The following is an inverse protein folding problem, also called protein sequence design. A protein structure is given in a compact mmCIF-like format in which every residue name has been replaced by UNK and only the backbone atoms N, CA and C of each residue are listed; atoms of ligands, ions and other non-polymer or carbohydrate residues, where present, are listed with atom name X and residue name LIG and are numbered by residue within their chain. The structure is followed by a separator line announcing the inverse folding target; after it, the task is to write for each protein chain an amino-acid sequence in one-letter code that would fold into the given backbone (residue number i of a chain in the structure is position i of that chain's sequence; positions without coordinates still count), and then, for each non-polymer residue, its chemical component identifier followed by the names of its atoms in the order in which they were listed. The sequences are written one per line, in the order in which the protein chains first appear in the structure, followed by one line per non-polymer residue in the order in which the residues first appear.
data_IF_029200949782
#
_entry.id   IF_029200949782
#
_cell.length_a   1.000
_cell.length_b   1.000
_cell.length_c   1.000
_cell.angle_alpha   90.00
_cell.angle_beta   90.00
_cell.angle_gamma   90.00
#
_symmetry.space_group_name_H-M   'P 1'
#
loop_
_entity.id
_entity.type
_entity.pdbx_description
1 polymer ?
#
# COMPACT_ATOMS: atom_id res chain seq x y z
N UNK A 1 19.09 -2.31 -9.09
CA UNK A 1 19.17 -2.76 -7.78
C UNK A 1 18.86 -1.04 -7.19
N UNK A 2 17.91 -0.48 -6.41
CA UNK A 2 17.57 0.10 -5.83
C UNK A 2 18.55 1.33 -4.74
N UNK A 3 19.22 2.09 -5.65
CA UNK A 3 20.23 2.57 -4.37
C UNK A 3 19.43 2.75 -2.73
N UNK A 4 20.86 2.68 -2.00
CA UNK A 4 20.43 2.99 -0.50
C UNK A 4 19.72 4.43 0.09
N UNK A 5 19.99 5.21 -0.78
CA UNK A 5 19.15 6.17 -0.26
C UNK A 5 18.05 5.98 -0.82
N UNK A 6 17.49 5.72 -1.42
CA UNK A 6 15.72 5.32 -2.08
C UNK A 6 15.19 4.53 -0.80
N UNK A 7 15.65 3.44 -0.71
CA UNK A 7 15.35 1.74 0.38
C UNK A 7 15.65 2.67 1.48
N UNK A 8 16.39 3.88 2.02
CA UNK A 8 15.94 4.66 3.40
C UNK A 8 14.68 5.70 3.37
N UNK A 9 14.86 6.67 2.44
CA UNK A 9 13.76 7.13 2.30
C UNK A 9 12.18 6.51 1.89
N UNK A 10 12.32 5.39 1.89
CA UNK A 10 10.68 4.68 1.39
C UNK A 10 10.34 3.83 3.19
N UNK A 11 11.69 3.54 3.99
CA UNK A 11 12.14 3.28 4.74
C UNK A 11 11.81 3.94 5.76
N UNK A 12 12.40 5.38 6.11
CA UNK A 12 11.87 6.62 6.76
C UNK A 12 10.18 7.04 6.74
N UNK A 13 9.47 6.71 5.53
CA UNK A 13 8.41 6.75 4.90
C UNK A 13 7.06 5.62 5.81
N UNK A 14 7.75 4.46 6.68
CA UNK A 14 7.20 3.77 6.92
C UNK A 14 7.02 2.14 6.22
N UNK A 15 7.76 2.01 4.86
CA UNK A 15 8.07 1.08 3.86
C UNK A 15 9.09 0.06 5.11
N UNK A 16 8.41 -1.32 4.87
CA UNK A 16 9.30 -2.46 5.50
C UNK A 16 9.73 -3.18 4.53
N UNK A 17 11.09 -3.20 5.04
CA UNK A 17 12.17 -4.18 4.34
C UNK A 17 11.94 -5.63 4.83
N UNK A 18 12.09 -6.76 4.07
CA UNK A 18 11.88 -7.75 4.30
C UNK A 18 12.89 -8.70 3.25
N UNK A 19 13.38 -9.66 3.30
CA UNK A 19 14.37 -10.14 3.35
C UNK A 19 14.72 -11.56 3.45
N UNK A 20 14.42 -12.32 2.36
CA UNK A 20 14.12 -13.93 2.67
C UNK A 20 14.99 -14.90 1.31
N UNK A 21 16.08 -15.36 1.54
CA UNK A 21 16.25 -16.24 0.26
C UNK A 21 16.74 -15.44 -0.38
N UNK A 22 16.48 -15.81 -1.60
CA UNK A 22 17.08 -14.83 -3.31
C UNK A 22 15.86 -13.15 -3.26
N UNK A 23 15.26 -13.29 -2.39
CA UNK A 23 13.81 -12.20 -2.32
C UNK A 23 14.35 -11.17 -1.24
N UNK A 24 14.54 -10.07 -1.99
CA UNK A 24 14.18 -8.62 -1.05
C UNK A 24 13.58 -7.71 -1.45
N UNK A 25 12.72 -7.30 -0.71
CA UNK A 25 11.52 -6.62 -0.77
C UNK A 25 11.37 -5.44 0.15
N UNK A 26 10.89 -4.16 -0.38
CA UNK A 26 10.39 -3.34 0.47
C UNK A 26 8.49 -3.00 0.57
N UNK A 27 7.84 -3.83 1.53
CA UNK A 27 6.47 -3.70 1.87
C UNK A 27 5.93 -2.35 1.96
N UNK A 28 4.69 -1.81 1.39
CA UNK A 28 4.12 -0.66 1.71
C UNK A 28 2.98 -1.08 2.32
N UNK A 29 2.24 -0.24 3.34
CA UNK A 29 1.02 -0.97 3.95
C UNK A 29 -0.11 -0.08 3.33
N UNK A 30 -1.22 -0.75 2.87
CA UNK A 30 -2.31 -0.03 2.36
C UNK A 30 -2.42 1.10 3.46
N UNK A 31 -2.36 0.96 4.69
CA UNK A 31 -2.16 2.43 5.65
C UNK A 31 -1.87 3.72 5.36
N UNK A 32 -0.34 3.30 4.51
CA UNK A 32 1.13 4.90 4.69
C UNK A 32 -0.17 5.71 2.80
N UNK A 33 -0.42 4.71 2.02
CA UNK A 33 -1.64 5.32 1.30
C UNK A 33 -2.76 5.36 0.87
N UNK A 34 -3.43 5.68 2.08
CA UNK A 34 -4.72 6.46 2.60
C UNK A 34 -6.10 5.58 3.25
N UNK A 35 -5.25 4.46 3.23
CA UNK A 35 -6.67 3.60 3.72
C UNK A 35 -6.44 4.03 5.37
N UNK A 36 -7.80 4.11 6.06
CA UNK A 36 -7.96 4.11 7.61
C UNK A 36 -8.90 3.46 8.11
N UNK A 37 -8.82 2.39 8.64
CA UNK A 37 -9.31 1.21 9.16
C UNK A 37 -10.25 1.09 10.97
N UNK A 38 -10.44 0.50 11.14
CA UNK A 38 -10.97 0.48 13.28
C UNK A 38 -11.59 -0.67 12.94
N UNK A 39 -11.59 -1.15 14.14
CA UNK A 39 -11.82 -2.87 14.27
C UNK A 39 -12.67 -2.73 15.57
N UNK A 40 -13.66 -3.23 15.45
CA UNK A 40 -14.49 -4.25 16.79
C UNK A 40 -13.52 -4.90 17.60
N UNK A 41 -13.95 -4.95 19.16
CA UNK A 41 -12.41 -6.06 19.68
C UNK A 41 -12.61 -7.51 19.32
N UNK A 42 -13.46 -7.98 18.56
CA UNK A 42 -13.24 -9.31 17.60
C UNK A 42 -12.62 -9.28 16.44
N UNK A 43 -12.16 -8.24 15.98
CA UNK A 43 -11.01 -8.23 14.94
C UNK A 43 -12.11 -7.74 13.53
N UNK A 44 -13.24 -7.85 13.48
CA UNK A 44 -14.14 -7.34 12.21
C UNK A 44 -13.84 -6.15 12.05
N UNK A 45 -13.69 -5.60 10.95
CA UNK A 45 -13.58 -4.03 10.68
C UNK A 45 -14.81 -3.52 11.36
N UNK A 46 -15.07 -2.06 11.94
CA UNK A 46 -16.29 -1.41 12.21
C UNK A 46 -16.68 -0.35 11.17
N UNK A 47 -15.51 0.74 10.48
CA UNK A 47 -15.24 1.48 10.09
C UNK A 47 -14.08 0.99 9.12
N UNK A 48 -14.37 2.14 7.68
CA UNK A 48 -13.02 1.99 6.93
C UNK A 48 -13.36 2.90 5.66
N UNK A 49 -12.31 3.83 5.68
CA UNK A 49 -12.27 4.89 4.70
C UNK A 49 -10.77 4.85 3.76
N UNK A 50 -11.15 5.08 2.77
CA UNK A 50 -9.91 4.74 1.59
C UNK A 50 -9.74 6.15 0.76
N UNK A 51 -8.60 6.61 0.84
CA UNK A 51 -8.36 8.18 0.44
C UNK A 51 -9.15 8.84 0.73
N UNK A 52 -9.55 9.36 2.23
CA UNK A 52 -10.78 10.26 2.60
C UNK A 52 -11.93 9.47 2.22
N UNK A 53 -12.38 8.71 1.69
CA UNK A 53 -13.70 8.56 1.38
C UNK A 53 -13.86 7.12 1.53
N UNK A 54 -15.60 7.35 2.49
CA UNK A 54 -15.63 6.04 3.48
C UNK A 54 -16.10 4.90 2.21
N UNK A 55 -15.62 3.67 2.52
CA UNK A 55 -15.09 2.43 1.41
C UNK A 55 -16.40 0.95 2.53
N UNK A 56 -16.81 0.26 2.21
CA UNK A 56 -17.40 -1.02 2.77
C UNK A 56 -16.40 -1.48 3.50
N UNK A 57 -16.85 -1.91 4.94
CA UNK A 57 -15.98 -2.52 5.42
C UNK A 57 -15.47 -3.69 4.78
N UNK A 58 -16.18 -4.36 4.04
CA UNK A 58 -15.37 -5.31 3.25
C UNK A 58 -14.29 -4.77 2.31
N UNK A 59 -14.58 -3.82 1.65
CA UNK A 59 -13.62 -2.92 0.90
C UNK A 59 -12.96 -2.86 1.85
N UNK A 60 -12.89 -2.25 3.02
CA UNK A 60 -11.84 -2.14 4.08
C UNK A 60 -10.73 -3.23 4.04
N UNK A 61 -11.43 -4.16 4.56
CA UNK A 61 -10.79 -5.61 4.40
C UNK A 61 -9.74 -5.78 3.19
N UNK A 62 -10.77 -6.06 2.02
CA UNK A 62 -9.34 -6.21 0.87
C UNK A 62 -8.61 -4.86 0.50
N UNK A 63 -8.51 -3.80 1.09
CA UNK A 63 -7.41 -2.70 1.26
C UNK A 63 -6.36 -3.35 2.12
N UNK A 64 -7.43 -3.46 2.95
CA UNK A 64 -5.97 -4.27 4.34
C UNK A 64 -5.26 -4.70 3.80
N UNK A 65 -5.63 -6.07 3.47
CA UNK A 65 -4.90 -7.32 3.15
C UNK A 65 -4.11 -7.23 1.55
N UNK A 66 -4.17 -6.03 0.83
CA UNK A 66 -3.73 -5.84 -0.24
C UNK A 66 -1.95 -6.02 -0.10
N UNK A 67 -1.03 -6.57 -0.87
CA UNK A 67 0.27 -6.93 -1.13
C UNK A 67 0.88 -5.71 -2.22
N UNK A 68 1.46 -4.73 -1.55
CA UNK A 68 2.08 -3.83 -1.85
C UNK A 68 3.65 -3.90 -2.02
N UNK A 69 4.50 -4.09 -2.72
CA UNK A 69 5.71 -4.36 -2.37
C UNK A 69 6.67 -3.54 -3.67
N UNK A 70 8.16 -2.71 -3.45
CA UNK A 70 9.21 -2.90 -4.50
C UNK A 70 9.96 -3.80 -4.37
N UNK A 71 10.23 -4.14 -5.78
CA UNK A 71 11.37 -5.27 -5.70
C UNK A 71 13.14 -4.47 -5.42
N UNK A 72 13.77 -4.43 -4.44
CA UNK A 72 15.15 -3.88 -4.53
C UNK A 72 16.02 -4.16 -5.42
N UNK A 73 15.54 -5.31 -5.99
CA UNK A 73 16.69 -6.01 -7.10
C UNK A 73 16.40 -4.86 -8.28
N UNK A 74 15.60 -4.52 -9.29
CA UNK A 74 14.94 -4.14 -10.13
C UNK A 74 14.01 -2.61 -9.63
N UNK A 75 13.44 -2.36 -8.71
CA UNK A 75 12.79 -1.21 -8.47
C UNK A 75 11.51 -1.60 -8.76
N UNK A 76 10.93 -2.11 -9.58
CA UNK A 76 9.62 -2.55 -9.69
C UNK A 76 8.70 -2.45 -8.79
N UNK A 77 7.71 -1.76 -9.02
CA UNK A 77 6.46 -1.85 -8.14
C UNK A 77 5.65 -2.83 -8.35
N UNK A 78 5.03 -3.63 -7.20
CA UNK A 78 4.31 -4.79 -7.37
C UNK A 78 2.64 -3.99 -6.59
N UNK A 79 1.73 -4.97 -7.33
CA UNK A 79 0.45 -4.98 -6.11
C UNK A 79 -0.33 -5.91 -6.56
N UNK A 80 -0.93 -6.73 -5.50
CA UNK A 80 -2.12 -7.66 -5.44
C UNK A 80 -2.90 -7.30 -4.60
N UNK A 81 -3.75 -7.28 -4.97
CA UNK A 81 -5.44 -6.92 -4.28
C UNK A 81 -6.36 -7.48 -4.76
N UNK A 82 -6.93 -8.03 -4.02
CA UNK A 82 -8.93 -7.99 -4.31
C UNK A 82 -10.01 -6.72 -4.34
N UNK A 83 -9.39 -5.68 -4.11
CA UNK A 83 -9.90 -4.50 -4.17
C UNK A 83 -9.84 -4.33 -5.69
N UNK A 84 -11.62 -3.69 -6.03
CA UNK A 84 -11.65 -3.69 -7.48
C UNK A 84 -12.36 -1.92 -7.73
N UNK A 85 -11.92 -1.19 -8.54
CA UNK A 85 -12.91 0.02 -8.86
C UNK A 85 -13.60 -0.03 -10.17
N UNK A 86 -14.47 0.60 -10.06
CA UNK A 86 -15.40 0.20 -11.44
C UNK A 86 -15.60 1.63 -12.29
N UNK A 87 -15.37 1.46 -13.44
CA UNK A 87 -15.38 2.82 -14.35
C UNK A 87 -16.72 3.87 -14.16
N UNK A 88 -16.53 4.81 -14.03
CA UNK A 88 -17.66 6.26 -13.12
C UNK A 88 -17.62 5.91 -11.27
N UNK A 89 -17.08 5.16 -11.11
CA UNK A 89 -16.44 5.23 -9.25
C UNK A 89 -15.66 6.09 -9.33
N UNK A 90 -15.70 7.07 -8.13
CA UNK A 90 -14.95 8.24 -7.24
C UNK A 90 -13.82 7.32 -6.60
N UNK A 91 -13.38 5.91 -6.95
CA UNK A 91 -12.46 5.08 -5.98
C UNK A 91 -11.10 5.31 -7.06
N UNK A 92 -10.32 5.41 -6.39
CA UNK A 92 -8.45 5.73 -6.52
C UNK A 92 -8.36 3.74 -6.40
N UNK A 93 -7.48 3.84 -7.51
CA UNK A 93 -7.01 2.26 -7.60
C UNK A 93 -5.73 2.34 -6.69
N UNK A 94 -5.48 0.62 -6.09
CA UNK A 94 -4.26 0.65 -5.15
C UNK A 94 -3.38 0.56 -5.91
N UNK A 95 -3.02 0.60 -7.06
CA UNK A 95 -2.06 0.62 -7.77
C UNK A 95 -1.31 2.23 -8.22
N UNK A 96 -2.36 2.75 -8.22
CA UNK A 96 -2.39 4.43 -8.47
C UNK A 96 -1.52 5.09 -7.46
N UNK A 97 -2.32 4.81 -6.12
CA UNK A 97 -2.33 4.98 -4.95
C UNK A 97 -0.86 4.91 -4.37
N UNK A 98 -0.24 3.72 -4.68
CA UNK A 98 1.23 3.11 -4.56
C UNK A 98 1.74 3.80 -5.21
N UNK A 99 1.60 4.36 -6.60
CA UNK A 99 2.44 4.80 -7.72
C UNK A 99 3.07 5.97 -7.02
N UNK A 100 1.71 6.98 -6.99
CA UNK A 100 1.67 8.07 -6.21
C UNK A 100 2.52 8.13 -4.53
N UNK A 101 2.47 7.53 -3.66
CA UNK A 101 3.36 7.70 -3.18
C UNK A 101 4.69 7.63 -3.17
N UNK A 102 5.18 6.36 -4.21
CA UNK A 102 6.61 6.24 -4.57
C UNK A 102 7.03 7.45 -5.13
N UNK A 103 6.09 7.56 -6.27
CA UNK A 103 6.65 8.86 -6.84
C UNK A 103 7.09 10.34 -6.12
N UNK A 104 6.44 10.38 -4.59
CA UNK A 104 6.13 11.26 -3.57
C UNK A 104 7.48 11.37 -3.04
N UNK A 105 7.64 10.01 -2.49
CA UNK A 105 9.01 10.02 -1.49
C UNK A 105 10.20 9.84 -2.38
N UNK A 106 10.17 10.00 -3.61
CA UNK A 106 11.55 9.79 -4.51
C UNK A 106 11.65 11.38 -4.60
N UNK A 107 10.45 11.74 -4.70
CA UNK A 107 10.50 13.98 -5.30
C UNK A 107 11.20 14.59 -3.76
N UNK A 108 11.08 13.50 -2.76
CA UNK A 108 11.27 14.32 -1.70
C UNK A 108 12.91 14.36 -0.88
#
# INVERSE_FOLDING_TARGET
MMDEREIKALEGAGAKRWTKGAMDRLYINAELIGLDVSYYKTGNVSSATWQGKTVSNADGRRLHYSKIWIDIRDGSLHVRTDYKTYAGTDGVAVEDAAKKFVDEVRSS
#
